data_IF_805295470969
#
_entry.id   IF_805295470969
#
_cell.length_a   1.000
_cell.length_b   1.000
_cell.length_c   1.000
_cell.angle_alpha   90.00
_cell.angle_beta   90.00
_cell.angle_gamma   90.00
#
_symmetry.space_group_name_H-M   'P 1'
#
loop_
_entity.id
_entity.type
_entity.pdbx_description
1 polymer ?
#
# COMPACT_ATOMS: atom_id res chain seq x y z
N UNK A 1 16.97 -35.21 0.32
CA UNK A 1 15.85 -35.69 -0.15
C UNK A 1 15.07 -34.51 -0.40
N UNK A 2 14.61 -33.86 -1.23
CA UNK A 2 13.63 -32.92 -1.39
C UNK A 2 11.96 -33.18 -1.15
N UNK A 3 11.69 -33.49 -0.37
CA UNK A 3 9.74 -33.90 0.11
C UNK A 3 9.10 -32.80 -1.18
N UNK A 4 8.35 -33.52 -2.15
CA UNK A 4 7.19 -32.90 -2.90
C UNK A 4 6.03 -33.02 -2.34
N UNK A 5 5.55 -33.70 -1.26
CA UNK A 5 4.42 -33.99 -0.43
C UNK A 5 2.88 -32.59 -0.82
N UNK A 6 2.22 -32.94 -1.82
CA UNK A 6 1.80 -31.84 -2.79
C UNK A 6 0.14 -32.11 -2.83
N UNK A 7 -0.09 -32.26 -1.26
CA UNK A 7 -1.93 -32.11 -1.79
C UNK A 7 -2.92 -30.95 -1.82
N UNK A 8 -2.07 -30.17 -1.99
CA UNK A 8 -2.60 -28.85 -2.52
C UNK A 8 -2.01 -27.98 -3.23
N UNK A 9 -0.63 -27.74 -3.70
CA UNK A 9 0.15 -27.31 -4.32
C UNK A 9 1.19 -27.78 -5.13
N UNK A 10 1.58 -27.22 -6.19
CA UNK A 10 2.96 -28.12 -7.62
C UNK A 10 4.11 -27.10 -7.18
N UNK A 11 4.69 -28.32 -6.08
CA UNK A 11 6.58 -28.16 -6.50
C UNK A 11 7.23 -28.30 -7.17
N UNK A 12 7.59 -26.91 -8.16
CA UNK A 12 8.52 -27.19 -9.12
C UNK A 12 10.30 -26.52 -8.49
N UNK A 13 10.85 -27.71 -8.69
CA UNK A 13 12.07 -27.27 -8.65
C UNK A 13 13.06 -27.02 -10.06
N UNK A 14 13.38 -25.85 -10.01
CA UNK A 14 14.61 -25.68 -11.12
C UNK A 14 16.14 -25.45 -11.16
N UNK A 15 17.21 -25.74 -11.71
CA UNK A 15 18.33 -25.44 -11.16
C UNK A 15 18.87 -24.11 -12.05
N UNK A 16 19.08 -23.35 -11.18
CA UNK A 16 19.35 -21.58 -11.51
C UNK A 16 20.70 -21.85 -12.24
N UNK A 17 21.09 -22.87 -12.77
CA UNK A 17 22.96 -22.77 -13.28
C UNK A 17 24.21 -22.73 -12.51
N UNK A 18 25.07 -23.31 -12.50
CA UNK A 18 25.75 -23.55 -11.09
C UNK A 18 25.72 -24.67 -10.26
N UNK A 19 26.15 -23.82 -8.99
CA UNK A 19 25.44 -24.20 -7.53
C UNK A 19 24.28 -23.77 -6.87
N UNK A 20 23.62 -22.43 -7.21
CA UNK A 20 22.32 -22.12 -7.31
C UNK A 20 21.38 -23.17 -7.49
N UNK A 21 20.63 -23.81 -6.54
CA UNK A 21 19.38 -24.52 -6.99
C UNK A 21 17.69 -23.50 -6.54
N UNK A 22 16.91 -23.69 -6.93
CA UNK A 22 15.62 -22.24 -7.26
C UNK A 22 14.63 -23.80 -7.40
N UNK A 23 13.97 -23.71 -6.06
CA UNK A 23 12.43 -24.68 -5.49
C UNK A 23 11.31 -23.55 -5.64
N UNK A 24 10.33 -23.57 -6.60
CA UNK A 24 9.10 -22.55 -7.12
C UNK A 24 7.64 -23.76 -6.42
N UNK A 25 7.80 -22.97 -5.33
CA UNK A 25 6.11 -23.28 -5.16
C UNK A 25 5.28 -22.51 -5.71
N UNK A 26 4.21 -23.24 -6.66
CA UNK A 26 2.86 -23.00 -7.23
C UNK A 26 1.33 -23.24 -5.80
N UNK A 27 0.58 -22.42 -5.80
CA UNK A 27 -0.54 -22.78 -4.94
C UNK A 27 -2.10 -22.35 -5.77
N UNK A 28 -2.37 -23.20 -6.22
CA UNK A 28 -3.62 -23.17 -7.06
C UNK A 28 -4.90 -22.49 -5.78
N UNK A 29 -5.82 -21.65 -6.07
CA UNK A 29 -6.84 -21.51 -5.93
C UNK A 29 -6.76 -20.88 -4.74
N UNK A 30 -5.75 -20.06 -4.05
CA UNK A 30 -5.41 -19.88 -2.48
C UNK A 30 -6.53 -18.80 -1.84
N UNK A 31 -6.96 -19.34 -1.05
CA UNK A 31 -7.80 -18.56 0.29
C UNK A 31 -7.11 -17.78 1.21
N UNK A 32 -7.68 -17.33 1.84
CA UNK A 32 -7.45 -16.85 3.27
C UNK A 32 -6.41 -18.07 4.57
N UNK A 33 -7.17 -18.95 4.58
CA UNK A 33 -6.40 -20.53 5.17
C UNK A 33 -4.92 -21.06 5.05
N UNK A 34 -4.95 -20.33 3.37
CA UNK A 34 -3.58 -20.33 3.36
C UNK A 34 -2.06 -19.22 3.33
N UNK A 35 -2.87 -18.19 4.52
CA UNK A 35 -1.69 -17.35 4.82
C UNK A 35 -0.49 -18.20 6.16
N UNK A 36 0.52 -18.11 6.13
CA UNK A 36 1.29 -18.44 7.27
C UNK A 36 3.04 -18.48 6.83
N UNK A 37 3.64 -19.17 7.81
CA UNK A 37 4.92 -19.25 7.74
C UNK A 37 5.28 -20.57 6.81
N UNK A 38 5.73 -20.08 5.47
CA UNK A 38 6.28 -20.98 4.56
C UNK A 38 8.00 -21.00 4.40
N UNK A 39 8.90 -21.99 4.56
CA UNK A 39 10.06 -22.55 4.77
C UNK A 39 10.62 -23.44 3.60
N UNK A 40 11.65 -23.08 3.71
CA UNK A 40 12.30 -23.63 2.25
C UNK A 40 13.54 -24.75 3.09
N UNK A 41 13.53 -25.75 2.88
CA UNK A 41 14.25 -27.05 3.77
C UNK A 41 15.26 -27.48 2.86
N UNK A 42 16.39 -26.94 2.16
CA UNK A 42 17.54 -27.87 1.60
C UNK A 42 17.91 -28.54 2.30
N UNK A 43 18.09 -29.88 1.63
CA UNK A 43 18.85 -31.18 2.30
C UNK A 43 20.43 -30.73 2.25
N UNK A 44 20.77 -29.78 2.10
CA UNK A 44 22.47 -29.50 1.75
C UNK A 44 22.55 -27.73 2.08
N UNK A 45 21.90 -27.03 2.95
CA UNK A 45 21.69 -25.69 3.42
C UNK A 45 20.67 -25.54 4.19
N UNK A 46 20.72 -24.20 4.59
CA UNK A 46 19.84 -23.83 5.79
C UNK A 46 18.85 -23.43 5.71
N UNK A 47 18.11 -23.90 6.53
CA UNK A 47 16.35 -23.08 5.92
C UNK A 47 16.38 -22.24 6.39
N UNK A 48 15.12 -21.53 5.21
CA UNK A 48 14.63 -19.99 4.99
C UNK A 48 13.03 -20.17 5.04
N UNK A 49 12.71 -18.92 5.91
CA UNK A 49 11.53 -18.90 6.42
C UNK A 49 10.94 -17.34 5.81
N UNK A 50 9.33 -17.50 5.28
CA UNK A 50 9.02 -16.07 4.52
C UNK A 50 7.42 -16.16 5.34
N UNK A 51 6.87 -15.45 5.72
CA UNK A 51 5.54 -15.18 6.09
C UNK A 51 4.70 -14.56 5.13
N UNK A 52 3.75 -15.15 4.66
CA UNK A 52 2.66 -15.11 3.17
C UNK A 52 1.51 -14.25 4.23
N UNK A 53 1.05 -13.81 3.63
CA UNK A 53 -0.72 -13.01 4.00
C UNK A 53 -1.48 -13.35 2.31
N UNK A 54 -2.59 -13.63 2.64
CA UNK A 54 -3.62 -13.67 1.76
C UNK A 54 -4.78 -12.71 2.25
N UNK A 55 -4.85 -12.04 1.57
CA UNK A 55 -6.30 -11.08 1.64
C UNK A 55 -7.01 -11.13 0.74
N UNK A 56 -8.40 -11.58 1.18
CA UNK A 56 -9.67 -11.52 0.37
C UNK A 56 -9.85 -9.49 -0.33
N UNK A 57 -9.52 -9.94 -1.38
CA UNK A 57 -9.98 -8.36 -2.14
C UNK A 57 -10.41 -7.53 -1.42
N UNK A 58 -9.84 -6.42 -0.31
CA UNK A 58 -10.74 -5.70 0.32
C UNK A 58 -11.10 -4.47 -0.79
N UNK A 59 -12.20 -4.04 -0.61
CA UNK A 59 -12.10 -2.28 -1.26
C UNK A 59 -11.60 -1.89 -0.78
N UNK A 60 -10.83 -0.81 -1.49
CA UNK A 60 -9.91 0.57 -1.20
C UNK A 60 -10.68 1.18 -0.27
N UNK A 61 -10.25 0.85 1.32
CA UNK A 61 -10.56 1.73 1.93
C UNK A 61 -10.92 3.45 1.39
N UNK A 62 -12.15 3.63 1.74
CA UNK A 62 -12.49 4.60 1.40
C UNK A 62 -11.76 6.01 2.53
N UNK A 63 -10.32 6.29 1.50
CA UNK A 63 -9.52 7.22 1.78
C UNK A 63 -10.38 8.76 2.07
N UNK A 64 -11.26 9.03 2.86
CA UNK A 64 -11.75 10.08 3.41
C UNK A 64 -10.64 11.46 3.36
N UNK A 65 -10.76 11.93 1.95
CA UNK A 65 -9.89 12.94 2.15
C UNK A 65 -11.07 13.94 2.53
N UNK A 66 -10.75 14.92 3.42
CA UNK A 66 -11.78 16.02 4.29
C UNK A 66 -12.28 17.11 3.34
N UNK A 67 -13.11 16.48 2.49
CA UNK A 67 -13.93 17.44 1.52
C UNK A 67 -14.85 17.26 2.97
N UNK A 68 -15.03 18.76 3.97
CA UNK A 68 -15.85 19.58 4.25
C UNK A 68 -16.70 20.14 3.53
N UNK A 69 -18.32 19.74 3.45
CA UNK A 69 -19.24 20.22 2.95
C UNK A 69 -20.25 20.75 3.73
N UNK A 70 -19.69 21.81 4.33
CA UNK A 70 -20.28 22.24 5.85
C UNK A 70 -20.26 23.50 6.36
N UNK A 71 -19.73 24.19 5.26
CA UNK A 71 -19.31 25.67 5.65
C UNK A 71 -19.48 26.52 3.85
N UNK A 72 -20.62 26.21 2.99
CA UNK A 72 -20.99 27.19 2.61
C UNK A 72 -21.36 28.83 2.94
N UNK A 73 -20.34 29.54 3.57
CA UNK A 73 -20.75 30.99 4.07
C UNK A 73 -19.05 31.29 3.88
N UNK A 74 -19.06 31.88 2.87
CA UNK A 74 -17.86 33.29 2.46
C UNK A 74 -16.32 32.96 3.39
N UNK A 75 -15.67 32.74 2.43
CA UNK A 75 -14.22 33.23 2.65
C UNK A 75 -14.01 34.93 3.01
N UNK A 76 -13.90 35.67 4.12
CA UNK A 76 -13.69 36.82 4.01
C UNK A 76 -12.19 37.12 3.59
N UNK A 77 -11.81 36.73 2.51
CA UNK A 77 -10.91 37.35 1.98
C UNK A 77 -11.08 38.26 0.75
N UNK A 78 -11.92 39.19 1.24
CA UNK A 78 -11.74 40.12 0.41
C UNK A 78 -11.05 41.57 0.37
N UNK A 79 -9.65 41.15 -0.70
CA UNK A 79 -8.82 42.26 -1.11
C UNK A 79 -9.03 43.97 -0.79
N UNK A 80 -10.16 43.78 -1.07
CA UNK A 80 -10.51 44.63 -1.96
C UNK A 80 -11.58 45.90 -0.89
N UNK A 81 -11.46 45.84 0.54
CA UNK A 81 -11.55 46.18 1.50
C UNK A 81 -10.34 47.07 2.15
N UNK A 82 -9.42 46.43 2.14
CA UNK A 82 -8.00 46.66 2.88
C UNK A 82 -7.74 48.13 2.15
N UNK A 83 -7.92 47.57 0.28
CA UNK A 83 -7.32 48.85 -0.70
C UNK A 83 -8.53 50.31 -0.65
N UNK A 84 -9.25 50.26 -0.45
CA UNK A 84 -10.54 51.26 0.15
C UNK A 84 -10.29 52.18 1.05
N UNK A 85 -9.77 51.40 2.23
CA UNK A 85 -8.99 51.48 3.10
C UNK A 85 -8.13 52.87 3.48
N UNK A 86 -6.93 52.27 3.23
CA UNK A 86 -5.96 52.97 2.29
C UNK A 86 -6.19 54.49 1.75
N UNK A 87 -6.82 54.02 0.54
CA UNK A 87 -7.24 55.36 -0.32
C UNK A 87 -7.84 56.23 0.53
N UNK A 88 -9.02 55.98 1.17
CA UNK A 88 -9.65 56.69 1.72
C UNK A 88 -8.51 57.49 3.14
N UNK A 89 -7.86 56.58 3.65
CA UNK A 89 -6.94 57.20 4.71
C UNK A 89 -6.05 58.58 3.93
N UNK A 90 -5.23 57.84 2.46
CA UNK A 90 -4.25 58.77 2.16
C UNK A 90 -4.94 59.87 1.13
N UNK A 91 -6.53 60.15 1.16
CA UNK A 91 -7.18 61.46 0.50
C UNK A 91 -7.38 61.80 1.74
N UNK A 92 -7.94 61.93 3.20
CA UNK A 92 -7.74 62.68 4.48
C UNK A 92 -6.34 62.95 4.39
N UNK A 93 -5.30 62.22 4.43
CA UNK A 93 -3.70 63.08 4.87
C UNK A 93 -3.32 64.06 4.09
N UNK A 94 -4.10 63.91 2.41
CA UNK A 94 -3.60 64.90 1.92
C UNK A 94 -4.66 66.32 1.30
N UNK A 95 -5.56 66.21 2.09
CA UNK A 95 -6.86 67.19 2.33
C UNK A 95 -6.15 68.21 3.68
#
# INVERSE_FOLDING_TARGET
MINYDSSRGQIAVQKAGGDTALSKLFIKDVQPSDSGNYTCCPSNAEATSITVHVLNGEKPAAMQHDANPGHSLSCPFQPHRMIYWFVTLLWFIVR
#
